data_IF_111570887494
#
_entry.id   IF_111570887494
#
_cell.length_a   1.000
_cell.length_b   1.000
_cell.length_c   1.000
_cell.angle_alpha   90.00
_cell.angle_beta   90.00
_cell.angle_gamma   90.00
#
_symmetry.space_group_name_H-M   'P 1'
#
loop_
_entity.id
_entity.type
_entity.pdbx_description
1 polymer ?
#
# COMPACT_ATOMS: atom_id res chain seq x y z
N UNK A 1 -16.29 -15.30 -8.10
CA UNK A 1 -16.16 -15.74 -9.09
C UNK A 1 -15.54 -17.11 -9.04
N UNK A 2 -14.31 -17.12 -8.52
CA UNK A 2 -13.90 -18.11 -7.80
C UNK A 2 -13.85 -19.53 -7.63
N UNK A 3 -14.73 -19.30 -6.69
CA UNK A 3 -15.83 -20.74 -6.34
C UNK A 3 -16.49 -21.47 -7.44
N UNK A 4 -17.08 -20.84 -8.10
CA UNK A 4 -17.92 -21.80 -9.06
C UNK A 4 -17.03 -22.28 -9.91
N UNK A 5 -15.78 -21.68 -10.37
CA UNK A 5 -15.04 -22.48 -11.30
C UNK A 5 -14.26 -23.73 -10.35
N UNK A 6 -14.28 -23.61 -9.38
CA UNK A 6 -13.40 -24.88 -8.28
C UNK A 6 -14.21 -26.02 -8.33
N UNK A 7 -15.88 -25.76 -8.03
CA UNK A 7 -17.12 -26.68 -8.49
C UNK A 7 -16.86 -27.48 -9.64
N UNK A 8 -16.95 -26.49 -10.85
CA UNK A 8 -17.34 -27.48 -12.43
C UNK A 8 -15.92 -27.72 -12.80
N UNK A 9 -15.07 -27.73 -12.25
CA UNK A 9 -13.34 -28.35 -12.87
C UNK A 9 -13.39 -30.31 -11.69
N UNK A 10 -14.18 -29.99 -10.05
CA UNK A 10 -14.88 -31.05 -9.84
C UNK A 10 -15.44 -31.61 -10.47
N UNK A 11 -16.78 -31.44 -11.06
CA UNK A 11 -17.14 -31.85 -11.73
C UNK A 11 -16.69 -32.92 -12.76
N UNK A 12 -16.03 -32.25 -13.32
CA UNK A 12 -15.38 -32.70 -15.12
C UNK A 12 -14.36 -33.37 -14.23
N UNK A 13 -13.59 -33.33 -13.31
CA UNK A 13 -12.70 -34.83 -12.32
C UNK A 13 -13.22 -36.32 -12.26
N UNK A 14 -14.98 -36.03 -11.74
CA UNK A 14 -15.20 -37.18 -11.44
C UNK A 14 -16.54 -37.73 -12.94
N UNK A 15 -16.36 -37.13 -13.57
CA UNK A 15 -17.27 -37.53 -14.58
C UNK A 15 -15.68 -38.35 -15.73
N UNK A 16 -14.47 -38.43 -15.87
CA UNK A 16 -13.86 -38.75 -16.47
C UNK A 16 -13.16 -39.99 -15.86
N UNK A 17 -13.91 -40.28 -14.30
CA UNK A 17 -13.60 -42.11 -14.39
C UNK A 17 -14.67 -43.15 -14.34
N UNK A 18 -15.49 -42.77 -15.34
CA UNK A 18 -16.72 -44.30 -15.59
C UNK A 18 -16.28 -43.95 -17.01
N UNK A 19 -15.63 -44.87 -17.89
CA UNK A 19 -15.22 -44.48 -19.19
C UNK A 19 -15.88 -45.53 -20.34
N UNK A 20 -17.00 -45.97 -19.58
CA UNK A 20 -17.47 -46.72 -20.80
C UNK A 20 -19.36 -46.67 -20.93
N UNK A 21 -19.46 -45.52 -21.49
CA UNK A 21 -21.30 -45.45 -21.94
C UNK A 21 -21.23 -44.42 -22.79
N UNK A 22 -22.03 -45.22 -24.10
CA UNK A 22 -22.63 -43.79 -25.11
C UNK A 22 -22.56 -42.55 -24.69
N UNK A 23 -23.31 -42.34 -23.57
CA UNK A 23 -24.08 -41.00 -23.22
C UNK A 23 -22.48 -40.17 -22.91
N UNK A 24 -21.59 -40.52 -22.31
CA UNK A 24 -20.23 -39.72 -22.19
C UNK A 24 -20.04 -39.27 -23.85
N UNK A 25 -19.65 -40.18 -24.77
CA UNK A 25 -19.73 -39.99 -25.79
C UNK A 25 -20.06 -39.11 -26.34
N UNK A 26 -21.38 -38.83 -25.97
CA UNK A 26 -22.49 -37.90 -26.44
C UNK A 26 -22.07 -36.58 -25.92
N UNK A 27 -22.42 -36.76 -24.84
CA UNK A 27 -21.99 -35.54 -24.29
C UNK A 27 -20.70 -34.99 -24.01
N UNK A 28 -19.63 -35.17 -24.39
CA UNK A 28 -18.50 -34.98 -24.65
C UNK A 28 -18.46 -34.45 -25.80
N UNK A 29 -18.87 -34.52 -26.83
CA UNK A 29 -19.17 -34.53 -28.39
C UNK A 29 -19.78 -32.75 -28.17
N UNK A 30 -21.24 -32.80 -27.74
CA UNK A 30 -21.68 -31.51 -27.45
C UNK A 30 -20.71 -30.73 -26.36
N UNK A 31 -20.28 -31.05 -25.61
CA UNK A 31 -19.37 -29.85 -24.50
C UNK A 31 -18.03 -29.29 -25.45
N UNK A 32 -17.67 -29.90 -26.50
CA UNK A 32 -16.52 -29.68 -27.39
C UNK A 32 -16.86 -28.67 -28.39
N UNK A 33 -18.13 -29.01 -28.98
CA UNK A 33 -18.99 -28.21 -30.11
C UNK A 33 -19.35 -26.82 -29.75
N UNK A 34 -19.75 -26.95 -28.13
CA UNK A 34 -20.59 -25.44 -27.56
C UNK A 34 -19.72 -24.70 -26.95
N UNK A 35 -18.41 -25.39 -26.40
CA UNK A 35 -17.45 -24.68 -25.42
C UNK A 35 -16.51 -24.21 -25.70
N UNK A 36 -15.98 -25.13 -26.69
CA UNK A 36 -14.54 -24.90 -27.23
C UNK A 36 -14.24 -23.63 -28.36
N UNK A 37 -15.49 -23.28 -28.75
CA UNK A 37 -15.40 -22.03 -29.61
C UNK A 37 -15.26 -21.05 -28.85
N UNK A 38 -15.48 -20.72 -27.35
CA UNK A 38 -15.42 -19.85 -26.56
C UNK A 38 -14.36 -20.07 -25.88
N UNK A 39 -13.58 -20.64 -25.38
CA UNK A 39 -12.42 -21.05 -24.45
C UNK A 39 -11.29 -20.54 -26.64
N UNK A 40 -11.54 -20.90 -27.41
CA UNK A 40 -10.37 -20.52 -28.54
C UNK A 40 -10.70 -19.21 -28.65
N UNK A 41 -11.72 -18.33 -28.52
CA UNK A 41 -11.40 -16.83 -28.52
C UNK A 41 -10.83 -16.59 -27.21
N UNK A 42 -11.05 -16.64 -26.17
CA UNK A 42 -10.42 -15.97 -24.65
C UNK A 42 -8.94 -16.62 -25.08
N UNK A 43 -8.52 -17.56 -25.98
CA UNK A 43 -6.90 -17.89 -25.88
C UNK A 43 -6.16 -17.13 -26.69
N UNK A 44 -6.66 -16.10 -27.83
CA UNK A 44 -6.61 -15.35 -28.67
C UNK A 44 -5.91 -13.84 -28.03
N UNK A 45 -6.23 -13.18 -27.03
CA UNK A 45 -5.48 -12.24 -26.16
C UNK A 45 -4.62 -12.47 -25.18
N UNK A 46 -3.53 -13.46 -25.06
CA UNK A 46 -2.30 -13.68 -24.60
C UNK A 46 -1.13 -13.56 -26.09
N UNK A 47 -1.32 -11.93 -26.34
CA UNK A 47 0.52 -11.64 -27.19
C UNK A 47 0.12 -10.31 -27.12
N UNK A 48 -0.47 -9.64 -26.48
CA UNK A 48 -0.44 -7.66 -26.74
C UNK A 48 0.12 -7.45 -25.66
N UNK A 49 1.37 -7.97 -25.02
CA UNK A 49 2.29 -7.91 -23.64
C UNK A 49 4.08 -7.94 -24.63
N UNK A 50 3.78 -8.58 -25.84
CA UNK A 50 5.36 -8.57 -26.41
C UNK A 50 5.83 -7.27 -26.82
N UNK A 51 6.57 -6.66 -26.04
CA UNK A 51 7.21 -5.25 -25.97
C UNK A 51 8.20 -5.63 -27.17
N UNK A 52 8.09 -5.39 -28.07
CA UNK A 52 9.01 -5.57 -29.33
C UNK A 52 10.37 -5.20 -28.59
N UNK A 53 11.22 -5.28 -28.81
CA UNK A 53 12.92 -5.11 -28.51
C UNK A 53 13.21 -4.00 -29.36
N UNK A 54 12.79 -2.63 -28.69
CA UNK A 54 13.47 -1.44 -29.12
C UNK A 54 15.14 -1.86 -29.78
N UNK A 55 15.53 -1.43 -30.75
CA UNK A 55 16.77 -1.12 -30.96
C UNK A 55 17.49 -0.78 -29.94
N UNK A 56 18.67 -1.33 -29.84
CA UNK A 56 19.25 -0.59 -28.89
C UNK A 56 19.42 0.85 -28.79
N UNK A 57 19.23 1.77 -27.80
CA UNK A 57 18.68 3.07 -28.60
C UNK A 57 20.41 3.51 -28.53
N UNK A 58 21.43 4.06 -29.18
CA UNK A 58 22.37 4.86 -29.36
C UNK A 58 22.48 5.56 -28.81
N UNK A 59 22.05 5.66 -27.42
CA UNK A 59 22.47 6.83 -26.49
C UNK A 59 24.21 6.88 -26.98
N UNK A 60 23.71 8.44 -27.53
CA UNK A 60 25.47 9.46 -27.97
C UNK A 60 26.17 9.20 -26.01
N UNK A 61 26.75 8.33 -25.92
CA UNK A 61 27.37 7.87 -24.81
C UNK A 61 27.93 9.13 -24.72
N UNK A 62 27.89 9.72 -23.74
CA UNK A 62 28.39 11.01 -22.75
C UNK A 62 29.77 10.44 -23.03
N UNK A 63 30.54 11.31 -23.86
CA UNK A 63 32.02 11.24 -23.84
C UNK A 63 32.61 10.47 -22.48
N UNK A 64 33.59 9.77 -22.91
CA UNK A 64 34.40 8.97 -21.45
C UNK A 64 34.62 9.79 -21.11
N UNK A 65 34.00 10.34 -19.52
CA UNK A 65 34.89 11.38 -18.53
C UNK A 65 35.70 10.87 -18.44
N UNK A 66 36.81 11.71 -18.89
CA UNK A 66 38.03 11.88 -19.26
C UNK A 66 38.55 12.80 -17.54
N UNK A 67 38.13 11.69 -16.74
CA UNK A 67 38.81 12.22 -15.11
C UNK A 67 40.07 11.88 -15.31
N UNK A 68 40.93 12.64 -14.74
CA UNK A 68 42.13 12.63 -14.58
C UNK A 68 42.25 11.83 -13.28
N UNK A 69 43.32 11.30 -12.71
CA UNK A 69 43.61 9.76 -11.73
C UNK A 69 42.82 10.40 -10.69
N UNK A 70 43.12 11.64 -10.07
CA UNK A 70 43.13 11.91 -8.94
C UNK A 70 41.66 12.59 -8.65
N UNK A 71 40.81 13.10 -10.02
CA UNK A 71 39.86 13.57 -10.09
C UNK A 71 38.59 12.62 -9.85
N UNK A 72 39.41 11.29 -10.78
CA UNK A 72 38.54 9.73 -10.85
C UNK A 72 38.25 9.29 -8.71
N UNK A 73 39.44 9.23 -8.49
CA UNK A 73 39.84 8.78 -6.85
C UNK A 73 39.07 9.77 -6.23
N UNK A 74 38.86 11.03 -5.84
CA UNK A 74 37.76 12.20 -5.47
C UNK A 74 36.40 12.39 -5.73
N UNK A 75 35.47 11.54 -7.05
CA UNK A 75 34.74 12.17 -7.35
C UNK A 75 33.97 10.17 -7.66
N UNK A 76 34.86 9.61 -7.75
CA UNK A 76 33.90 7.91 -8.07
C UNK A 76 35.42 6.79 -7.08
N UNK A 77 36.04 7.42 -5.81
CA UNK A 77 36.59 6.53 -5.44
C UNK A 77 35.72 5.99 -4.58
N UNK A 78 36.51 5.34 -3.38
CA UNK A 78 35.48 4.32 -2.38
C UNK A 78 35.49 5.43 -0.83
N UNK A 79 36.35 6.09 -1.45
CA UNK A 79 36.61 7.72 -0.07
C UNK A 79 35.04 8.17 0.05
N UNK A 80 34.22 7.59 0.35
CA UNK A 80 32.62 8.91 0.71
C UNK A 80 33.17 8.99 1.63
N UNK A 81 33.51 10.18 1.68
CA UNK A 81 33.59 11.17 3.08
C UNK A 81 32.50 10.90 4.04
N UNK A 82 32.40 11.70 4.86
CA UNK A 82 31.43 11.45 6.11
C UNK A 82 30.08 11.77 5.45
N UNK A 83 29.24 10.65 5.23
CA UNK A 83 27.60 10.40 4.56
C UNK A 83 27.00 11.42 5.46
N UNK A 84 26.60 12.40 4.91
CA UNK A 84 25.80 12.88 6.10
C UNK A 84 23.90 13.22 5.06
N UNK A 85 22.97 13.54 5.92
CA UNK A 85 21.77 13.54 5.15
C UNK A 85 20.94 14.63 6.43
N UNK A 86 20.26 15.36 5.33
CA UNK A 86 19.64 16.19 6.00
C UNK A 86 18.18 16.24 5.41
N UNK A 87 17.52 16.12 6.64
CA UNK A 87 15.92 16.09 6.71
C UNK A 87 15.19 17.25 7.17
N UNK A 88 14.98 18.13 6.55
CA UNK A 88 14.25 19.52 7.28
C UNK A 88 15.73 20.12 8.14
N UNK A 89 15.50 20.05 9.53
CA UNK A 89 16.24 21.00 10.32
C UNK A 89 17.41 20.04 10.96
N UNK A 90 17.22 18.48 11.01
CA UNK A 90 17.80 17.72 11.38
C UNK A 90 19.04 17.25 10.28
N UNK A 91 20.79 17.41 10.99
CA UNK A 91 21.75 16.80 10.31
C UNK A 91 22.50 15.43 10.97
N UNK A 92 21.71 14.91 10.44
CA UNK A 92 22.37 13.36 10.39
C UNK A 92 23.56 12.86 9.78
N UNK A 93 24.79 12.47 10.71
CA UNK A 93 26.41 11.79 9.88
C UNK A 93 25.84 10.57 10.11
N UNK A 94 26.64 9.83 9.30
CA UNK A 94 27.07 7.71 9.38
C UNK A 94 27.95 7.63 9.83
N UNK A 95 28.46 6.81 10.69
CA UNK A 95 29.13 6.63 11.51
C UNK A 95 29.53 5.06 11.07
N UNK A 96 30.50 5.09 10.26
CA UNK A 96 30.64 4.21 9.86
C UNK A 96 31.88 2.68 10.60
N UNK A 97 31.73 3.45 11.63
CA UNK A 97 32.50 2.10 12.58
C UNK A 97 31.42 1.59 13.28
N UNK A 98 30.25 2.28 13.71
CA UNK A 98 28.93 1.52 14.46
C UNK A 98 27.85 1.11 13.89
N UNK A 99 28.01 1.60 12.25
CA UNK A 99 26.94 1.96 11.35
C UNK A 99 25.32 2.14 11.50
N UNK A 100 25.59 3.42 12.55
CA UNK A 100 24.77 4.18 12.98
C UNK A 100 24.62 5.74 12.34
N UNK A 101 23.45 6.09 12.50
CA UNK A 101 23.07 7.84 12.36
C UNK A 101 23.47 8.18 13.44
N UNK A 102 23.94 9.60 13.50
CA UNK A 102 24.37 10.16 14.82
C UNK A 102 24.09 11.50 14.48
N UNK A 103 22.81 12.17 15.20
CA UNK A 103 22.97 13.92 14.97
C UNK A 103 23.49 14.79 15.59
N UNK A 104 24.26 15.74 15.21
CA UNK A 104 25.09 16.41 15.83
C UNK A 104 24.07 17.26 16.76
N UNK A 105 23.21 17.60 16.04
CA UNK A 105 22.10 18.12 17.52
C UNK A 105 22.01 16.67 18.41
N UNK A 106 21.76 17.10 19.47
CA UNK A 106 20.48 16.20 20.62
C UNK A 106 19.50 16.86 19.70
N UNK A 107 18.71 15.78 19.29
CA UNK A 107 17.39 15.86 19.10
C UNK A 107 16.41 16.01 20.44
N UNK A 108 15.84 17.67 20.35
CA UNK A 108 15.15 17.87 21.20
C UNK A 108 13.99 16.94 21.57
N UNK A 109 14.33 15.15 22.22
CA UNK A 109 13.36 14.31 22.19
C UNK A 109 12.27 15.10 23.72
N UNK A 110 13.03 15.56 24.39
CA UNK A 110 12.87 15.68 25.88
C UNK A 110 11.33 17.16 25.54
N UNK A 111 11.93 17.95 24.59
CA UNK A 111 10.81 18.54 24.65
C UNK A 111 9.20 18.39 23.09
N UNK A 112 9.91 17.16 22.38
CA UNK A 112 8.68 17.11 21.93
C UNK A 112 8.01 16.16 23.03
N UNK A 113 8.51 15.09 23.93
CA UNK A 113 8.09 14.38 24.51
C UNK A 113 7.49 15.00 25.55
N UNK A 114 7.52 16.34 26.13
CA UNK A 114 7.10 17.61 26.98
C UNK A 114 5.58 18.35 26.01
N UNK A 115 5.82 18.42 24.35
CA UNK A 115 4.81 19.02 23.99
C UNK A 115 3.57 18.15 23.44
N UNK A 116 4.34 17.08 23.56
CA UNK A 116 3.17 15.46 23.12
C UNK A 116 2.19 15.43 24.58
N UNK A 117 2.84 15.45 25.78
CA UNK A 117 2.40 15.17 26.89
C UNK A 117 1.38 16.69 27.43
N UNK A 118 1.82 17.95 26.72
CA UNK A 118 1.35 19.04 26.89
C UNK A 118 -0.40 18.80 26.35
N UNK A 119 -0.24 18.64 25.13
CA UNK A 119 -1.30 17.77 24.20
C UNK A 119 -2.54 16.87 24.50
N UNK A 120 -1.46 16.08 24.64
CA UNK A 120 -2.71 14.87 25.22
C UNK A 120 -3.55 14.98 26.86
N UNK A 121 -2.47 15.93 27.69
CA UNK A 121 -3.36 16.64 28.60
C UNK A 121 -4.47 17.27 28.49
N UNK A 122 -3.80 18.15 27.37
CA UNK A 122 -5.08 19.41 26.52
C UNK A 122 -6.10 18.27 25.81
N UNK A 123 -6.29 17.97 25.47
CA UNK A 123 -6.95 16.52 24.61
C UNK A 123 -8.00 16.01 25.31
N UNK A 124 -7.52 15.53 26.46
CA UNK A 124 -8.20 14.34 27.67
C UNK A 124 -9.22 15.93 28.67
N UNK A 125 -8.65 17.00 28.76
CA UNK A 125 -9.67 18.09 29.65
C UNK A 125 -10.58 18.58 28.63
N UNK A 126 -10.36 18.75 27.15
CA UNK A 126 -11.26 18.88 26.39
C UNK A 126 -12.38 18.20 26.09
N UNK A 127 -12.19 16.59 26.17
CA UNK A 127 -12.62 15.49 25.72
C UNK A 127 -13.82 15.98 27.28
N UNK A 128 -13.71 15.78 28.63
CA UNK A 128 -14.55 16.38 29.53
C UNK A 128 -15.46 17.17 29.79
N UNK A 129 -14.45 18.37 29.17
CA UNK A 129 -15.35 19.67 28.96
C UNK A 129 -16.67 19.58 28.27
N UNK A 130 -16.35 18.89 26.89
CA UNK A 130 -17.33 18.67 25.85
C UNK A 130 -18.44 17.54 26.54
N UNK A 131 -18.03 16.58 27.17
CA UNK A 131 -19.23 15.55 27.84
C UNK A 131 -20.02 16.72 29.09
N UNK A 132 -19.51 16.94 29.74
CA UNK A 132 -20.13 18.12 30.89
C UNK A 132 -21.17 19.17 30.04
N UNK A 133 -20.63 19.63 29.41
CA UNK A 133 -21.40 20.59 27.73
C UNK A 133 -22.59 20.27 27.21
N UNK A 134 -22.61 18.47 26.96
CA UNK A 134 -23.64 17.98 26.84
C UNK A 134 -24.74 17.45 27.31
N UNK A 135 -24.33 17.18 28.58
CA UNK A 135 -24.94 16.49 29.72
C UNK A 135 -25.74 18.04 29.97
N UNK A 136 -25.44 19.19 30.14
CA UNK A 136 -26.03 20.22 30.34
C UNK A 136 -26.82 20.94 29.41
N UNK A 137 -26.13 20.68 28.17
CA UNK A 137 -27.42 21.15 27.27
C UNK A 137 -28.43 19.63 27.24
N UNK A 138 -28.62 18.93 27.08
CA UNK A 138 -29.35 17.80 27.69
C UNK A 138 -30.61 17.75 28.85
N UNK A 139 -30.13 18.38 29.90
CA UNK A 139 -30.56 18.87 30.98
C UNK A 139 -31.56 20.15 30.27
N UNK A 140 -31.00 20.98 30.05
CA UNK A 140 -31.61 22.16 29.77
C UNK A 140 -32.58 22.32 28.63
N UNK A 141 -32.43 20.84 27.37
CA UNK A 141 -33.04 20.73 26.73
C UNK A 141 -34.50 20.08 27.56
N UNK A 142 -34.40 18.87 28.31
CA UNK A 142 -35.36 18.16 28.98
C UNK A 142 -36.31 19.22 29.89
N UNK A 143 -35.74 20.46 29.90
CA UNK A 143 -36.08 21.71 31.42
C UNK A 143 -37.07 22.30 30.18
N UNK A 144 -36.87 22.37 29.07
CA UNK A 144 -37.30 22.91 28.00
C UNK A 144 -39.00 22.34 27.89
N UNK A 145 -38.82 21.10 27.29
CA UNK A 145 -39.52 20.10 27.32
C UNK A 145 -40.97 20.12 28.05
N UNK A 146 -40.30 19.72 29.29
CA UNK A 146 -40.97 19.84 30.44
C UNK A 146 -42.14 21.30 31.07
N UNK A 147 -41.50 22.01 30.32
CA UNK A 147 -42.01 23.47 30.69
C UNK A 147 -42.86 23.75 29.85
N UNK A 148 -43.35 23.24 28.65
CA UNK A 148 -43.75 23.57 27.75
C UNK A 148 -45.29 22.40 27.61
N UNK A 149 -44.88 21.00 27.95
CA UNK A 149 -45.87 19.80 28.59
C UNK A 149 -47.00 21.30 29.74
N UNK A 150 -45.98 21.36 30.84
CA UNK A 150 -46.89 22.15 31.79
C UNK A 150 -47.60 22.86 31.09
N UNK A 151 -47.26 23.76 29.97
CA UNK A 151 -47.96 25.26 29.72
C UNK A 151 -49.15 24.53 28.94
N UNK A 152 -49.83 23.20 28.19
CA UNK A 152 -50.45 22.51 27.52
C UNK A 152 -51.56 22.40 28.23
N UNK A 153 -51.50 22.11 29.76
CA UNK A 153 -52.69 21.22 30.24
C UNK A 153 -52.94 22.19 31.12
#
# INVERSE_FOLDING_TARGET
>A
MLRTTIIHLNAVRILSNEKDTCWYKRRLRILIKTIMPQVKTVIRHKNAFVVKKSKPRKVQSRSPLKFDSEQMKRELGPELGAIDIRIGNLQLKFDSTQGIWISDEKIHGDDLERRKNELDQENSLLSIKLDILLDMLAQATAEEELADQTKQE
#
